data_IF_107565967075
#
_entry.id   IF_107565967075
#
_cell.length_a   1.000
_cell.length_b   1.000
_cell.length_c   1.000
_cell.angle_alpha   90.00
_cell.angle_beta   90.00
_cell.angle_gamma   90.00
#
_symmetry.space_group_name_H-M   'P 1'
#
loop_
_entity.id
_entity.type
_entity.pdbx_description
1 polymer ?
#
# COMPACT_ATOMS: atom_id res chain seq x y z
N UNK A 1 0.70 29.32 -33.50
CA UNK A 1 0.46 31.03 -33.40
C UNK A 1 0.03 31.06 -32.51
N UNK A 2 0.25 31.87 -31.32
CA UNK A 2 -0.48 32.78 -30.61
C UNK A 2 -1.43 33.64 -30.62
N UNK A 3 -0.85 34.53 -31.40
CA UNK A 3 -1.33 35.91 -31.66
C UNK A 3 -1.78 35.29 -33.81
N UNK A 4 -2.91 35.91 -33.75
CA UNK A 4 -3.54 35.64 -35.17
C UNK A 4 -4.20 36.84 -35.71
N UNK A 5 -3.95 37.61 -36.92
CA UNK A 5 -4.79 38.92 -37.34
C UNK A 5 -5.73 38.20 -37.75
N UNK A 6 -7.42 39.32 -37.38
CA UNK A 6 -8.27 39.12 -37.70
C UNK A 6 -8.92 39.82 -38.90
N UNK A 7 -8.16 41.15 -39.00
CA UNK A 7 -8.63 42.48 -40.15
C UNK A 7 -8.06 43.46 -39.43
N UNK A 8 -8.70 44.92 -39.93
CA UNK A 8 -8.13 45.85 -39.90
C UNK A 8 -7.78 46.24 -38.16
N UNK A 9 -6.33 46.30 -37.80
CA UNK A 9 -5.71 46.57 -36.57
C UNK A 9 -7.20 45.37 -35.40
N UNK A 10 -7.49 44.29 -35.68
CA UNK A 10 -8.23 43.19 -35.08
C UNK A 10 -7.03 42.24 -34.94
N UNK A 11 -6.70 41.57 -33.64
CA UNK A 11 -6.26 40.49 -33.36
C UNK A 11 -6.74 39.40 -32.40
N UNK A 12 -7.00 38.21 -32.71
CA UNK A 12 -7.31 37.09 -31.70
C UNK A 12 -5.60 37.05 -31.03
N UNK A 13 -5.53 37.21 -29.62
CA UNK A 13 -4.50 36.39 -29.45
C UNK A 13 -4.89 34.97 -28.32
N UNK A 14 -4.58 33.81 -27.95
CA UNK A 14 -4.70 32.47 -27.56
C UNK A 14 -3.89 31.91 -27.22
N UNK A 15 -3.75 31.45 -25.19
CA UNK A 15 -2.65 30.32 -25.32
C UNK A 15 -2.95 29.99 -24.04
N UNK A 16 -2.02 29.56 -23.47
CA UNK A 16 -2.50 28.66 -22.18
C UNK A 16 -1.02 29.15 -20.98
N UNK A 17 -0.78 29.48 -20.23
CA UNK A 17 0.06 29.42 -18.67
C UNK A 17 -0.62 28.59 -17.95
N UNK A 18 0.62 27.58 -17.42
CA UNK A 18 0.57 26.45 -16.34
C UNK A 18 0.02 27.50 -14.97
N UNK A 19 -0.70 27.02 -14.06
CA UNK A 19 -1.34 27.28 -12.71
C UNK A 19 -0.49 26.57 -11.82
N UNK A 20 -0.50 27.40 -10.47
CA UNK A 20 0.17 26.60 -9.46
C UNK A 20 -0.28 25.39 -9.23
N UNK A 21 -1.20 24.48 -9.87
CA UNK A 21 -2.06 23.09 -9.56
C UNK A 21 -1.28 22.47 -10.24
N UNK A 22 -0.89 22.64 -11.45
CA UNK A 22 -0.68 21.76 -12.51
C UNK A 22 -1.08 21.98 -13.72
N UNK A 23 -2.02 22.65 -13.45
CA UNK A 23 -3.53 22.58 -14.74
C UNK A 23 -2.75 23.81 -15.60
N UNK A 24 -3.36 23.95 -16.53
CA UNK A 24 -3.10 25.03 -17.67
C UNK A 24 -4.41 26.16 -17.52
N UNK A 25 -4.18 27.31 -17.05
CA UNK A 25 -5.45 28.92 -17.30
C UNK A 25 -5.42 28.82 -18.77
N UNK A 26 -6.05 28.36 -19.29
CA UNK A 26 -6.41 28.95 -21.21
C UNK A 26 -6.67 30.22 -21.60
N UNK A 27 -6.53 30.91 -21.98
CA UNK A 27 -6.75 32.69 -22.27
C UNK A 27 -7.45 32.70 -23.73
N UNK A 28 -8.31 33.66 -24.22
CA UNK A 28 -8.57 34.01 -25.39
C UNK A 28 -9.07 35.64 -25.71
N UNK A 29 -8.22 36.49 -26.18
CA UNK A 29 -8.89 37.75 -26.27
C UNK A 29 -8.69 38.20 -27.92
N UNK A 30 -9.99 38.99 -27.84
CA UNK A 30 -9.97 39.31 -29.40
C UNK A 30 -9.99 41.68 -29.04
N UNK A 31 -8.97 42.30 -29.54
CA UNK A 31 -8.19 43.36 -28.77
C UNK A 31 -7.56 43.80 -30.94
N UNK A 32 -7.93 45.30 -30.55
CA UNK A 32 -7.21 45.54 -31.48
C UNK A 32 -5.96 46.49 -31.11
N UNK A 33 -5.17 46.22 -32.03
CA UNK A 33 -3.50 46.92 -31.99
C UNK A 33 -3.49 47.30 -33.27
N UNK A 34 -2.16 48.12 -32.94
CA UNK A 34 -1.57 49.01 -33.90
C UNK A 34 -0.80 47.80 -34.83
N UNK A 35 0.04 46.87 -34.42
CA UNK A 35 0.88 46.50 -35.07
C UNK A 35 1.19 44.94 -34.37
N UNK A 36 0.98 43.88 -34.82
CA UNK A 36 1.31 42.54 -34.28
C UNK A 36 2.27 42.39 -33.07
N UNK A 37 3.34 42.92 -33.24
CA UNK A 37 4.17 43.34 -31.78
C UNK A 37 3.63 43.91 -30.74
N UNK A 38 2.58 44.74 -31.18
CA UNK A 38 2.18 45.37 -29.96
C UNK A 38 0.98 44.03 -29.09
N UNK A 39 0.22 43.47 -29.68
CA UNK A 39 -0.14 42.44 -29.61
C UNK A 39 0.43 41.21 -28.90
N UNK A 40 1.94 40.76 -29.33
CA UNK A 40 2.34 40.24 -28.68
C UNK A 40 3.41 40.89 -27.23
N UNK A 41 3.61 41.94 -27.21
CA UNK A 41 3.76 42.54 -25.94
C UNK A 41 2.38 42.66 -24.95
N UNK A 42 1.39 42.50 -25.55
CA UNK A 42 -0.18 42.41 -24.48
C UNK A 42 0.14 41.09 -24.00
N UNK A 43 0.38 40.60 -24.81
CA UNK A 43 0.08 39.01 -24.56
C UNK A 43 1.27 38.25 -23.70
N UNK A 44 2.49 38.48 -23.56
CA UNK A 44 3.83 38.91 -22.93
C UNK A 44 3.68 39.59 -21.45
N UNK A 45 3.22 40.83 -21.39
CA UNK A 45 2.59 41.37 -20.17
C UNK A 45 1.37 40.94 -19.46
N UNK A 46 0.47 39.83 -20.27
CA UNK A 46 -0.83 39.27 -19.96
C UNK A 46 0.13 38.45 -19.00
N UNK A 47 0.82 37.10 -19.28
CA UNK A 47 1.60 36.24 -19.10
C UNK A 47 2.36 36.76 -17.88
N UNK A 48 3.42 37.70 -18.10
CA UNK A 48 3.82 38.04 -16.49
C UNK A 48 2.58 38.66 -15.22
N UNK A 49 1.82 39.48 -15.52
CA UNK A 49 0.98 39.92 -14.94
C UNK A 49 0.34 38.68 -13.79
N UNK A 50 -0.05 37.78 -14.43
CA UNK A 50 -0.74 36.18 -14.48
C UNK A 50 -0.17 35.18 -13.39
N UNK A 51 1.34 35.32 -14.08
CA UNK A 51 2.75 34.72 -13.10
C UNK A 51 2.64 35.86 -11.54
N UNK A 52 2.56 36.82 -11.71
CA UNK A 52 3.20 37.44 -10.37
C UNK A 52 1.45 37.47 -9.83
N UNK A 53 0.31 37.53 -10.21
CA UNK A 53 -1.19 37.39 -9.27
C UNK A 53 -1.23 36.02 -8.58
N UNK A 54 -0.70 34.19 -9.25
CA UNK A 54 -0.85 33.27 -8.65
C UNK A 54 0.53 33.09 -8.41
N UNK A 55 0.82 33.59 -7.94
CA UNK A 55 2.62 33.79 -7.60
C UNK A 55 2.81 34.95 -6.45
N UNK A 56 2.20 35.00 -5.70
CA UNK A 56 2.40 35.67 -4.27
C UNK A 56 2.73 34.63 -3.73
N UNK A 57 4.04 34.36 -3.70
CA UNK A 57 4.84 33.30 -3.02
C UNK A 57 4.94 34.33 -1.71
N UNK A 58 3.95 34.10 -0.84
CA UNK A 58 4.49 34.57 1.10
C UNK A 58 6.00 33.64 1.31
N UNK A 59 6.62 35.07 1.31
CA UNK A 59 8.68 34.65 1.44
C UNK A 59 8.45 34.08 3.07
N UNK A 60 7.69 32.85 2.87
CA UNK A 60 8.10 32.34 4.44
C UNK A 60 9.29 31.30 3.68
N UNK A 61 10.21 31.50 3.68
CA UNK A 61 11.82 30.72 3.54
C UNK A 61 11.47 29.23 4.61
N UNK A 62 11.17 28.44 4.59
CA UNK A 62 10.94 27.52 5.37
C UNK A 62 12.31 25.93 4.61
N UNK A 63 12.78 26.00 6.05
CA UNK A 63 14.09 25.03 5.79
C UNK A 63 13.13 23.54 5.44
N UNK A 64 13.66 22.70 5.20
CA UNK A 64 13.32 21.03 5.18
C UNK A 64 12.78 20.66 6.37
N UNK A 65 13.36 21.09 7.21
CA UNK A 65 13.22 20.45 8.87
C UNK A 65 11.47 20.67 8.88
N UNK A 66 11.45 22.44 9.06
CA UNK A 66 10.27 23.27 9.24
C UNK A 66 8.87 22.52 8.11
N UNK A 67 9.30 22.43 6.74
CA UNK A 67 8.41 22.07 5.56
C UNK A 67 7.69 20.69 6.12
N UNK A 68 8.62 20.03 6.13
CA UNK A 68 8.16 18.61 7.25
C UNK A 68 7.16 18.57 8.01
N UNK A 69 7.50 19.79 8.93
CA UNK A 69 6.62 19.34 9.94
C UNK A 69 5.19 20.11 9.87
N UNK A 70 5.68 21.64 8.59
CA UNK A 70 4.08 22.35 8.43
C UNK A 70 3.39 20.93 7.49
N UNK A 71 3.87 19.79 6.83
CA UNK A 71 3.27 19.22 5.73
C UNK A 71 2.79 17.69 6.48
N UNK A 72 3.43 17.43 7.67
CA UNK A 72 2.67 16.69 8.35
C UNK A 72 2.02 17.49 9.05
N UNK A 73 1.79 18.73 9.90
CA UNK A 73 0.10 19.09 10.45
C UNK A 73 -0.97 19.07 9.57
N UNK A 74 -0.31 19.68 8.67
CA UNK A 74 -1.63 19.67 7.64
C UNK A 74 -1.91 18.53 6.76
N UNK A 75 -1.85 17.21 6.95
CA UNK A 75 -2.01 15.86 6.99
C UNK A 75 -2.37 15.14 8.21
N UNK A 76 -1.82 15.52 9.02
CA UNK A 76 -1.78 15.11 10.13
C UNK A 76 -3.52 13.79 10.56
N UNK A 77 -4.40 14.88 9.87
CA UNK A 77 -5.72 14.07 10.21
C UNK A 77 -6.45 12.98 8.40
N UNK A 78 -5.21 13.64 7.24
CA UNK A 78 -5.44 12.20 6.63
C UNK A 78 -4.97 11.27 5.99
N UNK A 79 -3.61 11.10 7.17
CA UNK A 79 -2.73 9.77 7.29
C UNK A 79 -2.86 9.32 8.27
N UNK A 80 -3.10 7.75 8.34
CA UNK A 80 -3.51 6.67 8.89
C UNK A 80 -1.77 6.79 10.25
N UNK A 81 -2.05 6.42 11.08
CA UNK A 81 -0.76 6.62 12.24
C UNK A 81 0.56 5.60 11.79
N UNK A 82 0.31 4.25 11.34
CA UNK A 82 1.24 4.07 10.52
C UNK A 82 1.95 4.24 9.43
N UNK A 83 1.41 5.35 8.96
CA UNK A 83 1.70 6.11 7.61
C UNK A 83 2.75 7.54 8.31
N UNK A 84 2.14 7.91 9.25
CA UNK A 84 2.96 8.64 9.98
C UNK A 84 4.30 8.38 10.50
N UNK A 85 4.23 7.34 11.18
CA UNK A 85 5.49 6.60 11.93
C UNK A 85 6.50 5.85 10.84
N UNK A 86 5.81 5.76 9.51
CA UNK A 86 6.57 5.36 8.45
C UNK A 86 7.56 6.59 8.12
N UNK A 87 6.91 7.85 7.83
CA UNK A 87 7.12 8.92 7.44
C UNK A 87 7.95 9.75 8.52
N UNK A 88 7.83 9.38 9.88
CA UNK A 88 9.11 10.07 11.01
C UNK A 88 10.17 9.54 10.52
N UNK A 89 10.54 7.50 9.80
CA UNK A 89 11.62 7.01 10.44
C UNK A 89 12.49 7.39 8.95
N UNK A 90 11.89 7.79 7.97
CA UNK A 90 11.87 8.08 6.20
C UNK A 90 12.74 9.35 6.52
N UNK A 91 11.85 10.70 7.10
CA UNK A 91 12.82 12.17 7.34
C UNK A 91 13.56 12.19 7.90
N UNK A 92 13.77 10.96 8.91
CA UNK A 92 15.22 11.03 9.87
C UNK A 92 16.45 10.87 8.30
N UNK A 93 16.39 10.15 7.11
CA UNK A 93 17.70 9.67 5.94
C UNK A 93 17.67 11.23 5.65
N UNK A 94 16.84 12.19 5.71
CA UNK A 94 17.43 13.65 5.37
C UNK A 94 17.69 14.82 6.19
N UNK A 95 18.12 14.08 7.60
CA UNK A 95 18.67 14.64 8.53
C UNK A 95 19.27 15.86 7.67
N UNK A 96 21.01 15.50 7.28
CA UNK A 96 21.79 16.17 6.76
C UNK A 96 21.05 17.63 6.21
N UNK A 97 19.94 17.60 5.24
CA UNK A 97 19.44 18.57 4.89
C UNK A 97 18.46 19.26 5.10
N UNK A 98 18.28 19.23 6.92
CA UNK A 98 17.14 19.83 7.62
C UNK A 98 16.85 21.35 7.52
N UNK A 99 18.35 21.62 7.85
CA UNK A 99 18.91 23.32 7.83
C UNK A 99 18.33 23.80 6.36
N UNK A 100 18.73 23.39 5.40
CA UNK A 100 18.75 23.80 4.02
C UNK A 100 17.75 24.31 3.97
N UNK A 101 17.47 25.48 3.02
CA UNK A 101 16.40 25.73 2.08
C UNK A 101 15.54 25.06 1.32
N UNK A 102 14.10 25.29 1.21
CA UNK A 102 13.25 24.37 0.35
C UNK A 102 13.81 24.60 -1.12
N UNK A 103 13.30 25.74 -0.96
CA UNK A 103 13.35 26.89 -2.33
C UNK A 103 15.14 26.32 -3.08
N UNK A 104 16.31 26.30 -1.96
CA UNK A 104 17.43 25.82 -2.81
C UNK A 104 18.11 24.23 -2.99
N UNK A 105 16.82 23.21 -2.64
CA UNK A 105 17.61 22.10 -2.76
C UNK A 105 17.30 21.71 -3.72
N UNK A 106 18.53 20.82 -4.10
CA UNK A 106 18.68 20.03 -5.71
C UNK A 106 18.43 19.01 -5.86
N UNK A 107 18.03 18.16 -7.03
CA UNK A 107 17.60 17.07 -6.88
C UNK A 107 18.85 16.41 -6.88
N UNK A 108 20.20 16.81 -6.96
CA UNK A 108 21.64 16.51 -6.91
C UNK A 108 21.70 15.82 -4.78
N UNK A 109 21.18 16.06 -4.42
CA UNK A 109 21.29 16.54 -2.90
C UNK A 109 21.01 15.43 -2.22
N UNK A 110 19.26 15.46 -2.95
CA UNK A 110 18.27 14.56 -2.53
C UNK A 110 19.01 12.88 -2.77
N UNK A 111 19.73 13.06 -4.35
CA UNK A 111 19.79 11.99 -5.01
C UNK A 111 21.41 10.97 -4.08
N UNK A 112 22.08 12.35 -3.66
CA UNK A 112 23.36 11.67 -3.07
C UNK A 112 22.85 11.19 -1.54
N UNK A 113 22.13 11.50 -0.72
CA UNK A 113 21.32 10.66 0.30
C UNK A 113 20.42 9.31 -0.16
N UNK A 114 19.52 9.26 -1.42
CA UNK A 114 18.73 8.43 -1.84
C UNK A 114 19.85 7.35 -2.14
N UNK A 115 21.32 7.47 -2.60
CA UNK A 115 22.31 6.59 -3.28
C UNK A 115 22.92 6.15 -1.87
N UNK A 116 23.32 6.96 -1.23
CA UNK A 116 24.05 6.75 0.00
C UNK A 116 23.21 5.37 0.70
N UNK A 117 21.70 5.65 1.40
CA UNK A 117 20.97 4.72 1.94
C UNK A 117 20.96 3.41 0.87
N UNK A 118 20.55 3.56 -0.73
CA UNK A 118 20.57 2.33 -1.63
C UNK A 118 22.26 1.43 -1.18
N UNK A 119 23.36 1.95 -1.55
CA UNK A 119 25.08 1.20 -1.00
C UNK A 119 24.66 0.97 0.58
N UNK A 120 23.84 1.11 1.19
CA UNK A 120 23.99 0.68 2.85
C UNK A 120 23.12 -0.24 2.93
N UNK A 121 22.67 -1.04 1.66
CA UNK A 121 21.69 -2.07 1.54
C UNK A 121 20.69 -2.08 1.79
N UNK A 122 20.10 -0.59 1.78
CA UNK A 122 18.31 -1.02 1.48
C UNK A 122 18.20 -1.25 0.43
N UNK A 123 16.45 -1.97 0.73
CA UNK A 123 15.84 -2.57 -0.18
C UNK A 123 15.22 -1.07 -1.25
N UNK A 124 15.57 -1.72 -2.61
CA UNK A 124 14.90 -0.28 -3.43
C UNK A 124 13.43 0.12 -3.32
N UNK A 125 12.50 -0.77 -2.81
CA UNK A 125 11.38 -0.67 -2.24
C UNK A 125 11.24 0.65 -1.29
N UNK A 126 11.97 0.29 -0.39
CA UNK A 126 12.42 1.48 1.10
C UNK A 126 12.58 2.72 0.19
N UNK A 127 13.89 2.73 -0.37
CA UNK A 127 14.35 4.17 -1.09
C UNK A 127 13.41 4.48 -2.00
N UNK A 128 12.99 3.89 -2.87
CA UNK A 128 11.74 4.86 -3.84
C UNK A 128 10.51 5.07 -2.88
N UNK A 129 10.06 4.72 -1.62
CA UNK A 129 9.27 5.10 -0.72
C UNK A 129 9.80 6.46 -0.39
N UNK A 130 11.19 6.45 0.14
CA UNK A 130 11.86 7.79 0.53
C UNK A 130 11.82 9.00 -0.63
N UNK A 131 12.16 8.39 -1.44
CA UNK A 131 11.38 9.45 -2.96
C UNK A 131 9.82 9.71 -3.15
N UNK A 132 9.38 8.90 -2.76
CA UNK A 132 7.62 9.18 -2.79
C UNK A 132 6.99 9.94 -1.83
N UNK A 133 7.84 10.11 -0.63
CA UNK A 133 7.78 10.91 0.98
C UNK A 133 7.97 12.65 0.41
N UNK A 134 9.16 12.39 0.20
CA UNK A 134 9.49 13.87 -0.47
C UNK A 134 9.23 14.36 -1.55
N UNK A 135 8.62 13.36 -2.73
CA UNK A 135 7.74 14.03 -3.88
C UNK A 135 6.38 14.79 -3.29
N UNK A 136 6.03 13.78 -2.39
CA UNK A 136 4.86 14.36 -2.07
C UNK A 136 4.52 15.99 -0.81
N UNK A 137 5.71 16.00 -0.32
CA UNK A 137 5.74 17.18 0.61
C UNK A 137 6.15 18.65 -0.68
N UNK A 138 7.10 17.88 -1.36
CA UNK A 138 6.90 19.07 -1.81
C UNK A 138 6.27 19.52 -3.38
N UNK A 139 5.49 18.60 -3.64
CA UNK A 139 4.07 18.47 -4.38
C UNK A 139 3.03 19.26 -3.63
N UNK A 140 2.78 19.21 -2.29
CA UNK A 140 1.97 20.26 -1.73
C UNK A 140 2.91 21.69 -1.78
N UNK A 141 4.11 21.85 -1.63
CA UNK A 141 4.89 23.01 -1.75
C UNK A 141 4.17 23.97 -2.77
N UNK A 142 4.48 23.35 -3.73
CA UNK A 142 3.73 23.81 -5.23
C UNK A 142 2.20 23.89 -5.01
N UNK A 143 1.87 22.91 -4.56
CA UNK A 143 0.40 23.40 -4.34
C UNK A 143 0.00 24.74 -3.67
N UNK A 144 0.96 24.84 -2.57
CA UNK A 144 0.88 26.19 -1.92
C UNK A 144 1.46 27.26 -2.08
N UNK A 145 2.40 26.95 -2.91
CA UNK A 145 3.09 28.28 -3.69
C UNK A 145 4.41 28.11 -3.08
N UNK A 146 4.93 27.68 -2.00
CA UNK A 146 6.12 27.58 -1.59
C UNK A 146 7.84 27.04 -2.15
N UNK A 147 7.07 26.20 -3.46
CA UNK A 147 8.01 26.49 -4.19
C UNK A 147 7.89 26.42 -5.66
N UNK A 148 8.60 26.49 -6.45
CA UNK A 148 8.60 26.59 -7.87
C UNK A 148 8.78 25.09 -8.79
N UNK A 149 9.24 24.19 -8.30
CA UNK A 149 9.52 23.00 -9.12
C UNK A 149 9.44 22.37 -8.10
N UNK A 150 9.23 20.73 -8.57
CA UNK A 150 9.82 19.81 -7.48
C UNK A 150 10.71 18.79 -7.52
N UNK A 151 12.55 19.00 -7.47
CA UNK A 151 13.54 18.44 -7.86
C UNK A 151 12.96 16.60 -7.11
N UNK A 152 12.56 16.27 -6.72
CA UNK A 152 12.53 14.77 -7.07
C UNK A 152 12.07 14.22 -7.91
N UNK A 153 11.04 14.98 -8.83
CA UNK A 153 10.28 14.48 -9.95
C UNK A 153 11.68 14.43 -11.06
N UNK A 154 12.89 14.41 -10.85
CA UNK A 154 14.30 14.56 -11.81
C UNK A 154 14.93 13.26 -11.46
N UNK A 155 14.37 12.69 -10.12
CA UNK A 155 15.51 11.36 -10.09
C UNK A 155 14.18 10.43 -10.49
N UNK A 156 15.27 9.42 -11.28
CA UNK A 156 14.64 7.92 -11.25
C UNK A 156 14.98 6.84 -10.21
N UNK A 157 13.54 6.16 -10.69
CA UNK A 157 13.33 5.24 -9.40
C UNK A 157 14.59 3.91 -9.34
N UNK A 158 14.84 3.62 -8.06
CA UNK A 158 15.79 2.47 -8.31
C UNK A 158 15.19 1.15 -8.43
N UNK A 159 16.09 0.43 -8.94
CA UNK A 159 15.84 -0.60 -9.81
C UNK A 159 17.08 -1.56 -9.18
N UNK A 160 16.89 -2.83 -8.95
CA UNK A 160 18.11 -4.09 -9.20
C UNK A 160 17.62 -4.93 -10.33
N UNK A 161 19.11 -5.05 -11.01
CA UNK A 161 18.69 -5.53 -12.20
C UNK A 161 18.31 -7.32 -11.99
N UNK A 162 19.50 -7.30 -11.01
CA UNK A 162 19.42 -8.93 -10.34
C UNK A 162 18.44 -9.56 -9.23
N UNK A 163 17.57 -9.21 -9.18
CA UNK A 163 16.70 -8.86 -7.81
C UNK A 163 15.88 -10.60 -8.59
N UNK A 164 15.77 -11.47 -8.04
CA UNK A 164 15.37 -12.64 -8.16
C UNK A 164 14.00 -12.33 -7.30
N UNK A 165 13.26 -12.34 -8.21
CA UNK A 165 11.36 -11.84 -7.42
C UNK A 165 11.27 -13.61 -7.07
N UNK A 166 11.39 -13.28 -5.48
CA UNK A 166 10.83 -14.56 -4.83
C UNK A 166 9.93 -15.11 -4.88
N UNK A 167 9.55 -15.43 -6.26
CA UNK A 167 8.24 -16.36 -6.93
C UNK A 167 7.39 -17.24 -5.71
N UNK A 168 8.32 -18.01 -4.91
CA UNK A 168 8.24 -19.25 -4.46
C UNK A 168 7.92 -18.56 -2.93
N UNK A 169 7.60 -17.50 -2.13
CA UNK A 169 6.99 -16.80 -1.12
C UNK A 169 5.59 -17.55 -1.18
N UNK A 170 5.55 -18.85 -1.16
CA UNK A 170 4.08 -19.41 -1.05
C UNK A 170 3.86 -21.23 -0.88
N UNK A 171 3.02 -21.67 -0.31
CA UNK A 171 2.96 -23.13 -0.26
C UNK A 171 2.46 -23.74 -1.46
N UNK A 172 2.18 -24.67 -2.16
CA UNK A 172 1.74 -25.60 -2.93
C UNK A 172 0.75 -26.25 -1.67
N UNK A 173 -0.65 -26.98 -2.01
CA UNK A 173 -1.32 -27.92 -0.81
C UNK A 173 -0.49 -28.90 0.04
N UNK A 174 0.18 -29.62 -1.01
CA UNK A 174 1.46 -30.59 -0.80
C UNK A 174 2.05 -30.36 0.47
N UNK A 175 3.06 -28.85 0.00
CA UNK A 175 4.20 -28.29 0.65
C UNK A 175 3.68 -27.82 2.14
N UNK A 176 2.15 -27.35 2.18
CA UNK A 176 1.48 -26.69 3.50
C UNK A 176 0.59 -28.34 4.17
N UNK A 177 1.00 -29.35 3.74
CA UNK A 177 0.39 -30.48 4.31
C UNK A 177 1.75 -31.05 5.10
N UNK A 178 2.65 -30.92 4.69
CA UNK A 178 3.72 -31.44 4.81
C UNK A 178 4.52 -30.75 5.85
N UNK A 179 4.47 -29.01 6.15
CA UNK A 179 4.72 -27.95 7.16
C UNK A 179 3.73 -28.26 8.33
N UNK A 180 2.51 -28.23 7.81
CA UNK A 180 1.70 -28.04 9.14
C UNK A 180 1.64 -29.57 9.88
N UNK A 181 1.78 -30.52 9.28
CA UNK A 181 2.05 -31.78 10.28
C UNK A 181 3.16 -31.58 10.86
N UNK A 182 4.01 -31.03 10.48
CA UNK A 182 5.03 -30.84 11.73
C UNK A 182 5.04 -29.43 12.36
N UNK A 183 4.26 -29.07 12.42
CA UNK A 183 3.58 -27.80 13.06
C UNK A 183 3.35 -27.74 14.62
N UNK A 184 4.06 -27.24 15.36
CA UNK A 184 3.98 -27.70 16.85
C UNK A 184 2.60 -27.46 17.32
N UNK A 185 2.11 -28.06 18.67
CA UNK A 185 0.39 -28.10 18.53
C UNK A 185 0.65 -27.97 20.36
N UNK A 186 1.32 -28.01 21.15
CA UNK A 186 1.52 -27.89 22.57
C UNK A 186 0.08 -26.68 23.12
N UNK A 187 -0.74 -27.20 24.25
CA UNK A 187 -1.79 -26.37 24.32
C UNK A 187 -0.98 -25.34 25.42
N UNK A 188 -0.72 -25.75 26.01
CA UNK A 188 0.14 -24.61 27.09
C UNK A 188 0.84 -23.87 27.17
N UNK A 189 1.94 -23.75 25.89
CA UNK A 189 2.85 -22.80 25.54
C UNK A 189 2.53 -22.06 24.75
N UNK A 190 1.03 -21.81 24.23
CA UNK A 190 0.70 -21.13 23.29
C UNK A 190 0.62 -21.58 21.91
N UNK A 191 1.68 -22.57 21.66
CA UNK A 191 1.81 -23.30 20.16
C UNK A 191 0.44 -23.76 19.55
N UNK A 192 -0.57 -24.01 20.32
CA UNK A 192 -1.86 -23.95 19.66
C UNK A 192 -2.50 -22.99 19.06
N UNK A 193 -2.71 -21.99 19.33
CA UNK A 193 -2.95 -20.59 18.99
C UNK A 193 -2.18 -20.13 17.55
N UNK A 194 -0.60 -20.58 17.62
CA UNK A 194 -0.01 -20.17 16.26
C UNK A 194 -0.75 -20.93 15.25
N UNK A 195 -0.82 -22.40 15.53
CA UNK A 195 -1.13 -23.60 14.83
C UNK A 195 -2.69 -23.53 14.00
N UNK A 196 -3.62 -23.21 14.93
CA UNK A 196 -4.65 -22.29 14.38
C UNK A 196 -4.53 -21.09 13.33
N UNK A 197 -3.99 -20.02 13.92
CA UNK A 197 -3.62 -18.70 13.10
C UNK A 197 -3.09 -19.08 11.55
N UNK A 198 -2.34 -20.06 11.67
CA UNK A 198 -1.66 -20.33 10.01
C UNK A 198 -2.43 -21.19 9.84
N UNK A 199 -3.18 -22.09 10.01
CA UNK A 199 -4.46 -22.63 9.19
C UNK A 199 -5.68 -21.78 8.88
N UNK A 200 -5.58 -21.30 9.50
CA UNK A 200 -6.65 -19.87 9.63
C UNK A 200 -6.03 -19.25 8.07
N UNK A 201 -5.15 -18.31 8.35
CA UNK A 201 -4.14 -17.79 7.29
C UNK A 201 -4.62 -18.11 6.08
N UNK A 202 -3.90 -19.62 5.93
CA UNK A 202 -4.08 -20.44 4.67
C UNK A 202 -5.52 -20.67 4.15
N UNK A 203 -6.13 -21.13 4.65
CA UNK A 203 -7.74 -21.64 4.55
C UNK A 203 -8.51 -20.35 3.80
N UNK A 204 -8.41 -19.27 4.50
CA UNK A 204 -9.26 -18.07 4.60
C UNK A 204 -8.58 -17.42 3.72
N UNK A 205 -7.10 -17.35 3.33
CA UNK A 205 -6.23 -16.07 2.91
C UNK A 205 -6.84 -14.47 3.06
N UNK A 206 -6.89 -14.22 4.66
CA UNK A 206 -7.13 -13.15 5.41
C UNK A 206 -5.55 -12.79 5.52
N UNK A 207 -5.82 -11.64 6.03
CA UNK A 207 -4.53 -10.26 6.33
C UNK A 207 -3.84 -10.43 7.92
N UNK A 208 -2.70 -11.04 8.26
CA UNK A 208 -2.37 -11.08 9.54
C UNK A 208 -3.54 -10.25 10.81
N UNK A 209 -3.42 -8.99 10.42
CA UNK A 209 -3.69 -8.10 10.97
C UNK A 209 -5.44 -8.50 11.51
N UNK A 210 -5.88 -8.85 10.21
CA UNK A 210 -7.45 -9.37 10.36
C UNK A 210 -7.31 -10.49 11.21
N UNK A 211 -6.87 -11.67 11.17
CA UNK A 211 -6.41 -12.27 11.66
C UNK A 211 -7.08 -12.47 13.14
N UNK A 212 -5.57 -11.72 13.69
CA UNK A 212 -5.44 -11.64 15.07
C UNK A 212 -6.34 -10.64 15.59
N UNK A 213 -7.27 -9.38 14.97
CA UNK A 213 -8.08 -8.62 15.48
C UNK A 213 -9.17 -9.49 15.59
N UNK A 214 -9.71 -10.80 15.08
CA UNK A 214 -10.48 -11.08 15.54
C UNK A 214 -11.17 -11.90 16.99
N UNK A 215 -12.45 -11.28 17.05
CA UNK A 215 -13.26 -11.74 18.48
C UNK A 215 -14.28 -12.91 18.43
N UNK A 216 -14.62 -13.40 19.43
CA UNK A 216 -15.64 -14.26 19.69
C UNK A 216 -16.62 -13.77 18.56
N UNK A 217 -17.33 -12.32 18.90
CA UNK A 217 -18.17 -11.79 17.89
C UNK A 217 -18.41 -12.00 16.35
N UNK A 218 -16.76 -12.31 15.87
CA UNK A 218 -16.92 -12.06 14.37
C UNK A 218 -16.81 -14.05 13.80
N UNK A 219 -17.09 -14.68 14.80
CA UNK A 219 -17.30 -15.80 14.36
C UNK A 219 -18.75 -16.67 14.31
N UNK A 220 -19.59 -17.01 13.71
CA UNK A 220 -21.18 -18.24 13.61
C UNK A 220 -20.57 -19.35 13.22
N UNK A 221 -20.43 -19.73 14.15
CA UNK A 221 -20.01 -21.53 14.26
C UNK A 221 -21.16 -22.18 13.42
N UNK A 222 -22.66 -21.50 13.25
CA UNK A 222 -23.74 -22.51 13.09
C UNK A 222 -23.90 -22.13 11.60
N UNK A 223 -23.49 -21.05 10.87
CA UNK A 223 -23.15 -20.77 10.03
C UNK A 223 -21.71 -20.92 8.87
N UNK A 224 -21.01 -21.67 10.02
CA UNK A 224 -19.50 -21.75 9.73
C UNK A 224 -19.12 -20.52 8.54
N UNK A 225 -19.32 -19.67 9.49
CA UNK A 225 -18.74 -18.02 8.76
C UNK A 225 -17.79 -17.51 9.64
N UNK A 226 -16.52 -16.42 9.37
CA UNK A 226 -16.47 -15.64 10.04
C UNK A 226 -16.38 -14.11 9.06
N UNK A 227 -16.37 -12.88 9.97
CA UNK A 227 -16.56 -11.53 9.31
C UNK A 227 -15.38 -10.82 10.03
N UNK A 228 -14.67 -10.58 8.65
CA UNK A 228 -13.25 -9.95 8.75
C UNK A 228 -14.22 -8.29 8.66
N UNK A 229 -13.60 -7.49 9.48
CA UNK A 229 -14.77 -6.40 9.70
C UNK A 229 -13.34 -5.01 10.40
N UNK A 230 -12.62 -6.13 10.95
CA UNK A 230 -11.46 -4.78 11.64
C UNK A 230 -9.76 -5.44 11.51
N UNK A 231 -8.87 -5.01 11.39
CA UNK A 231 -7.42 -5.50 11.75
C UNK A 231 -6.82 -4.86 12.70
N UNK A 232 -5.56 -5.14 13.17
CA UNK A 232 -4.37 -4.80 14.23
C UNK A 232 -3.60 -3.61 13.87
N UNK A 233 -3.25 -2.49 13.85
CA UNK A 233 -2.44 -1.84 13.67
C UNK A 233 -1.15 -2.16 15.21
N UNK A 234 0.13 -1.85 14.97
CA UNK A 234 0.83 -1.99 16.03
C UNK A 234 1.60 -0.55 15.95
N UNK A 235 2.15 -0.54 17.44
CA UNK A 235 3.17 0.56 17.83
C UNK A 235 2.62 1.92 17.26
N UNK A 236 0.93 2.51 17.56
CA UNK A 236 0.35 3.54 17.62
C UNK A 236 0.24 4.55 18.36
N UNK A 237 0.57 5.92 18.61
CA UNK A 237 1.05 6.72 19.35
C UNK A 237 0.86 6.48 21.32
N UNK A 238 2.09 5.90 21.27
CA UNK A 238 2.62 4.83 22.75
C UNK A 238 1.72 4.46 23.26
N UNK A 239 0.96 3.52 22.38
CA UNK A 239 0.04 2.39 22.50
C UNK A 239 0.81 0.97 21.67
N UNK A 240 0.85 -0.28 22.64
CA UNK A 240 1.33 -1.99 21.38
C UNK A 240 0.42 -1.70 20.66
N UNK A 241 -0.76 -1.92 20.19
CA UNK A 241 -1.52 -2.10 19.20
C UNK A 241 -2.96 -0.93 19.32
N UNK A 242 -3.46 -1.12 18.22
CA UNK A 242 -4.63 -0.45 17.85
C UNK A 242 -5.27 -0.96 17.20
N UNK A 243 -6.43 -1.31 17.10
CA UNK A 243 -7.46 -2.30 16.59
C UNK A 243 -8.48 -0.87 15.43
N UNK A 244 -8.62 -1.04 14.30
CA UNK A 244 -8.62 0.04 13.36
C UNK A 244 -9.93 -0.81 12.15
N UNK A 245 -10.67 0.25 11.92
CA UNK A 245 -10.94 -0.44 10.54
C UNK A 245 -10.33 -0.67 9.61
N UNK A 246 -10.84 -1.41 8.21
CA UNK A 246 -9.95 -1.94 6.90
C UNK A 246 -9.33 -0.55 6.52
N UNK A 247 -8.43 -0.65 5.00
CA UNK A 247 -8.36 0.17 4.64
C UNK A 247 -9.35 0.71 3.48
N UNK A 248 -9.75 -0.07 2.95
CA UNK A 248 -11.26 -0.58 2.14
C UNK A 248 -12.06 -0.95 2.40
N UNK A 249 -13.70 0.20 1.90
CA UNK A 249 -14.82 -1.26 2.23
C UNK A 249 -14.86 -2.56 1.56
N UNK A 250 -13.81 -2.55 0.32
CA UNK A 250 -13.85 -4.14 0.03
C UNK A 250 -13.14 -5.29 1.16
N UNK A 251 -12.28 -4.46 1.93
CA UNK A 251 -12.11 -5.45 2.95
C UNK A 251 -12.65 -6.05 4.19
N UNK A 252 -13.94 -5.45 4.28
CA UNK A 252 -15.18 -5.82 5.22
C UNK A 252 -16.10 -6.79 4.25
N UNK A 253 -16.04 -8.24 4.70
CA UNK A 253 -16.36 -9.20 3.95
C UNK A 253 -16.61 -10.45 5.03
N UNK A 254 -17.35 -11.36 4.70
CA UNK A 254 -18.01 -12.48 5.71
C UNK A 254 -17.67 -13.91 4.29
N UNK A 255 -16.94 -14.27 5.10
CA UNK A 255 -16.07 -15.91 4.24
C UNK A 255 -16.57 -17.00 5.28
N UNK A 256 -17.20 -18.11 3.97
CA UNK A 256 -17.52 -19.21 4.85
C UNK A 256 -16.25 -20.41 4.74
N UNK A 257 -15.78 -20.89 6.31
CA UNK A 257 -15.20 -21.76 6.16
C UNK A 257 -15.30 -23.18 5.70
N UNK A 258 -14.24 -23.45 5.03
CA UNK A 258 -13.97 -25.23 4.34
C UNK A 258 -14.15 -25.63 5.89
N UNK A 259 -14.16 -26.53 5.60
CA UNK A 259 -15.21 -27.79 6.59
C UNK A 259 -13.55 -28.40 7.34
N UNK A 260 -12.88 -28.56 7.47
CA UNK A 260 -11.25 -28.31 7.91
C UNK A 260 -11.25 -27.51 8.72
N UNK A 261 -11.18 -26.51 8.04
CA UNK A 261 -10.95 -25.25 8.86
C UNK A 261 -12.22 -25.00 10.59
N UNK A 262 -13.21 -25.29 9.97
CA UNK A 262 -14.75 -25.26 11.05
C UNK A 262 -14.45 -26.48 12.03
N UNK A 263 -13.94 -27.56 11.48
CA UNK A 263 -13.19 -28.04 12.61
C UNK A 263 -12.23 -28.33 13.26
N UNK A 264 -11.17 -27.43 13.16
CA UNK A 264 -10.44 -26.76 13.82
C UNK A 264 -10.72 -25.20 14.68
N UNK A 265 -11.61 -24.91 14.24
CA UNK A 265 -11.91 -23.45 14.49
C UNK A 265 -12.66 -24.16 15.95
N UNK A 266 -13.75 -25.04 15.80
CA UNK A 266 -14.77 -25.62 16.77
C UNK A 266 -13.50 -26.28 17.61
N UNK A 267 -13.03 -27.05 17.26
CA UNK A 267 -11.45 -27.75 18.79
C UNK A 267 -10.72 -26.61 19.47
N UNK A 268 -10.58 -25.47 18.84
CA UNK A 268 -9.76 -24.54 19.43
C UNK A 268 -11.11 -23.79 20.19
N UNK A 269 -12.12 -23.45 20.12
CA UNK A 269 -13.33 -22.61 20.82
C UNK A 269 -13.29 -23.06 21.92
N UNK A 270 -13.37 -24.14 21.68
CA UNK A 270 -14.10 -25.46 23.02
C UNK A 270 -13.08 -25.57 23.87
N UNK A 271 -11.60 -25.62 23.90
CA UNK A 271 -10.55 -25.75 24.70
C UNK A 271 -10.02 -24.12 24.81
N UNK A 272 -10.74 -23.35 23.99
CA UNK A 272 -10.40 -21.78 24.25
C UNK A 272 -11.37 -21.65 25.83
N UNK A 273 -12.71 -21.51 25.04
CA UNK A 273 -13.47 -21.16 26.51
C UNK A 273 -13.15 -22.25 27.92
N UNK A 274 -12.67 -23.31 27.68
CA UNK A 274 -12.56 -24.26 28.70
C UNK A 274 -11.47 -23.05 29.88
N UNK A 275 -10.70 -22.26 29.37
CA UNK A 275 -9.39 -22.24 30.04
C UNK A 275 -9.43 -20.63 30.17
N UNK A 276 -10.40 -19.90 29.75
CA UNK A 276 -10.85 -18.18 29.82
C UNK A 276 -12.21 -18.11 29.74
N UNK A 277 -12.43 -16.78 30.69
CA UNK A 277 -13.51 -15.92 30.86
C UNK A 277 -14.14 -15.46 29.72
N UNK A 278 -14.87 -16.48 28.64
CA UNK A 278 -14.52 -15.46 27.25
C UNK A 278 -15.62 -14.48 27.43
N UNK A 279 -15.66 -13.58 26.69
CA UNK A 279 -16.69 -12.40 26.20
C UNK A 279 -16.88 -12.45 24.51
N UNK A 280 -17.89 -11.38 24.53
CA UNK A 280 -18.42 -11.47 23.22
C UNK A 280 -17.20 -10.48 22.13
N UNK A 281 -15.95 -9.58 22.84
CA UNK A 281 -15.08 -8.81 22.52
C UNK A 281 -13.80 -9.58 23.00
N UNK A 282 -13.50 -10.47 23.46
CA UNK A 282 -12.44 -11.12 24.03
C UNK A 282 -11.93 -11.49 22.45
N UNK A 283 -10.47 -11.34 22.42
CA UNK A 283 -9.75 -11.16 20.98
C UNK A 283 -9.65 -13.22 21.16
N UNK A 284 -9.82 -13.69 19.55
CA UNK A 284 -9.94 -14.69 19.88
C UNK A 284 -8.23 -15.71 19.67
N UNK A 285 -7.54 -14.87 19.58
CA UNK A 285 -5.98 -14.70 19.22
C UNK A 285 -5.03 -14.06 20.21
N UNK A 286 -5.22 -14.62 21.93
CA UNK A 286 -4.23 -13.50 22.89
C UNK A 286 -4.92 -13.23 23.80
N UNK A 287 -6.33 -13.47 24.20
CA UNK A 287 -7.13 -12.39 25.39
C UNK A 287 -6.79 -11.44 25.73
N UNK A 288 -6.14 -10.78 26.48
CA UNK A 288 -6.04 -9.35 26.39
C UNK A 288 -5.38 -8.69 25.62
N UNK A 289 -4.19 -9.25 24.59
CA UNK A 289 -3.30 -8.64 23.57
C UNK A 289 -3.62 -9.28 21.99
N UNK A 290 -3.40 -9.10 21.12
CA UNK A 290 -3.47 -9.48 20.20
C UNK A 290 -2.19 -10.47 19.85
N UNK A 291 -1.90 -11.51 19.72
CA UNK A 291 -0.78 -12.50 19.14
C UNK A 291 0.10 -11.36 18.33
N UNK A 292 1.75 -11.69 18.66
CA UNK A 292 2.35 -10.83 17.69
C UNK A 292 3.17 -11.64 16.55
N UNK A 293 3.36 -11.30 15.62
CA UNK A 293 3.71 -11.80 14.16
C UNK A 293 5.48 -12.51 14.30
N UNK A 294 6.15 -11.99 15.06
CA UNK A 294 6.92 -12.39 16.07
C UNK A 294 7.10 -13.83 16.67
N UNK A 295 5.61 -14.41 17.52
CA UNK A 295 5.34 -15.42 18.27
C UNK A 295 5.21 -16.46 16.75
N UNK A 296 4.20 -15.92 15.82
CA UNK A 296 3.96 -16.95 14.84
C UNK A 296 5.33 -17.48 14.35
N UNK A 297 5.81 -16.40 13.71
CA UNK A 297 7.23 -16.65 13.26
C UNK A 297 8.30 -17.80 13.76
N UNK A 298 8.18 -17.31 15.13
CA UNK A 298 9.28 -18.81 15.57
C UNK A 298 8.86 -20.03 15.68
N UNK A 299 7.46 -20.30 15.38
CA UNK A 299 6.81 -21.50 15.56
C UNK A 299 7.16 -21.86 14.16
N UNK A 300 6.65 -21.10 13.17
CA UNK A 300 7.13 -21.34 11.50
C UNK A 300 8.09 -22.07 11.40
N UNK A 301 9.27 -21.51 11.70
CA UNK A 301 10.59 -21.80 12.06
C UNK A 301 11.06 -22.90 12.01
N UNK A 302 10.23 -23.39 13.41
CA UNK A 302 10.31 -24.24 14.13
C UNK A 302 9.57 -25.93 12.98
N UNK A 303 8.70 -25.36 12.45
CA UNK A 303 8.01 -26.07 11.13
C UNK A 303 8.80 -26.40 10.14
N UNK A 304 9.46 -25.61 9.63
CA UNK A 304 10.19 -25.42 8.61
C UNK A 304 11.76 -26.30 8.38
N UNK A 305 12.32 -26.16 9.99
CA UNK A 305 12.80 -27.19 10.42
C UNK A 305 12.91 -28.64 10.58
N UNK A 306 11.76 -28.75 10.75
CA UNK A 306 11.45 -30.18 10.94
C UNK A 306 10.83 -30.89 9.55
N UNK A 307 9.75 -29.93 8.97
CA UNK A 307 9.20 -30.46 7.58
C UNK A 307 10.38 -30.38 6.31
N UNK A 308 11.62 -29.73 6.55
CA UNK A 308 12.54 -29.45 5.45
C UNK A 308 11.84 -28.00 4.66
N UNK A 309 10.58 -28.02 4.88
CA UNK A 309 9.69 -26.85 3.70
C UNK A 309 10.65 -25.68 3.83
N UNK A 310 10.70 -24.89 2.60
CA UNK A 310 11.15 -23.53 3.11
C UNK A 310 10.38 -22.20 3.82
N UNK A 311 10.76 -22.07 4.56
CA UNK A 311 9.88 -20.39 5.21
C UNK A 311 9.46 -19.43 4.30
N UNK A 312 8.28 -18.74 4.42
CA UNK A 312 7.89 -18.07 3.72
C UNK A 312 7.41 -16.91 4.56
N UNK A 313 7.31 -15.73 4.03
CA UNK A 313 6.62 -14.45 4.69
C UNK A 313 5.12 -14.87 5.01
N UNK A 314 4.87 -14.43 6.55
CA UNK A 314 3.44 -14.57 7.04
C UNK A 314 2.28 -14.25 6.08
N UNK A 315 2.43 -13.41 4.89
CA UNK A 315 1.75 -13.38 4.22
C UNK A 315 1.57 -14.20 2.94
N UNK A 316 2.64 -14.57 2.98
CA UNK A 316 3.05 -16.02 1.44
C UNK A 316 1.63 -17.13 1.76
N UNK A 317 0.80 -17.45 3.02
CA UNK A 317 -0.12 -18.11 3.76
C UNK A 317 -1.32 -17.92 2.80
N UNK A 318 -1.47 -15.89 2.21
CA UNK A 318 -2.38 -15.67 1.63
C UNK A 318 -2.44 -15.27 0.18
N UNK A 319 -0.98 -15.64 -0.12
CA UNK A 319 -0.54 -15.97 -1.73
C UNK A 319 -1.09 -17.55 -1.77
N UNK A 320 -1.04 -18.29 -1.31
CA UNK A 320 -1.22 -19.80 -0.88
C UNK A 320 -2.14 -20.31 -1.33
N UNK A 321 -3.53 -19.26 -0.80
CA UNK A 321 -4.74 -19.47 -0.66
C UNK A 321 -5.22 -18.73 -2.01
N UNK A 322 -4.94 -17.75 -2.51
CA UNK A 322 -4.31 -17.41 -4.08
C UNK A 322 -4.07 -18.61 -5.24
N UNK A 323 -3.37 -18.86 -4.73
CA UNK A 323 -2.71 -19.76 -5.99
C UNK A 323 -3.70 -20.74 -5.93
N UNK A 324 -4.43 -21.63 -4.67
CA UNK A 324 -4.36 -22.79 -4.40
C UNK A 324 -5.83 -22.31 -5.91
N UNK A 325 -6.99 -21.20 -5.06
CA UNK A 325 -7.99 -20.74 -6.23
C UNK A 325 -7.51 -21.00 -7.33
N UNK A 326 -7.12 -20.25 -7.64
CA UNK A 326 -6.09 -19.99 -9.05
C UNK A 326 -6.51 -20.90 -9.73
N UNK A 327 -5.50 -21.89 -9.23
CA UNK A 327 -5.24 -23.12 -9.94
C UNK A 327 -6.45 -23.92 -10.12
N UNK A 328 -7.24 -23.56 -8.84
CA UNK A 328 -8.70 -24.44 -9.44
C UNK A 328 -9.63 -23.88 -10.20
N UNK A 329 -9.27 -22.88 -11.26
CA UNK A 329 -9.99 -22.06 -11.98
C UNK A 329 -11.12 -21.53 -11.51
N UNK A 330 -11.02 -21.01 -10.02
CA UNK A 330 -12.27 -20.64 -9.54
C UNK A 330 -11.78 -18.56 -10.17
N UNK A 331 -12.92 -18.17 -10.53
CA UNK A 331 -13.54 -17.26 -11.12
C UNK A 331 -12.61 -16.09 -10.18
N UNK A 332 -11.77 -14.63 -11.35
CA UNK A 332 -10.90 -13.90 -10.45
C UNK A 332 -11.92 -12.98 -9.84
N UNK A 333 -12.90 -12.86 -9.87
CA UNK A 333 -13.71 -11.99 -9.12
C UNK A 333 -14.60 -12.07 -7.83
N UNK A 334 -14.73 -13.99 -7.76
CA UNK A 334 -14.64 -14.39 -6.49
C UNK A 334 -13.70 -14.34 -5.18
N UNK A 335 -12.65 -14.88 -6.45
CA UNK A 335 -10.78 -14.80 -5.55
C UNK A 335 -10.82 -13.07 -4.85
N UNK A 336 -11.23 -12.65 -5.70
CA UNK A 336 -10.94 -10.86 -5.48
C UNK A 336 -11.75 -10.51 -3.96
N UNK A 337 -13.15 -11.01 -4.28
CA UNK A 337 -14.16 -10.77 -3.10
C UNK A 337 -13.78 -11.65 -1.67
N UNK A 338 -13.04 -13.01 -2.18
CA UNK A 338 -12.89 -13.50 -0.93
C UNK A 338 -11.60 -13.25 0.24
N UNK A 339 -10.71 -12.34 -1.03
CA UNK A 339 -9.73 -11.93 -0.10
C UNK A 339 -9.61 -10.47 -0.14
N UNK A 340 -10.79 -9.81 -0.34
CA UNK A 340 -10.93 -8.18 -0.03
C UNK A 340 -10.18 -7.59 -0.82
N UNK A 341 -10.05 -7.49 -2.42
CA UNK A 341 -9.22 -7.13 -3.22
C UNK A 341 -10.41 -6.53 -4.43
N UNK A 342 -10.13 -5.26 -5.32
CA UNK A 342 -10.11 -4.90 -6.50
C UNK A 342 -10.08 -6.43 -7.06
N UNK A 343 -10.33 -6.68 -8.29
CA UNK A 343 -10.23 -7.84 -9.30
C UNK A 343 -9.27 -6.91 -9.92
N UNK A 344 -8.77 -5.86 -10.17
CA UNK A 344 -7.27 -5.28 -10.97
C UNK A 344 -6.35 -5.78 -10.02
N UNK A 345 -6.58 -5.51 -8.33
CA UNK A 345 -5.10 -5.54 -7.55
C UNK A 345 -5.23 -7.08 -7.48
N UNK A 346 -6.19 -8.19 -7.59
CA UNK A 346 -5.62 -9.79 -7.95
C UNK A 346 -5.49 -9.83 -8.82
N UNK A 347 -6.06 -9.48 -10.45
CA UNK A 347 -4.98 -10.13 -11.58
C UNK A 347 -3.82 -9.62 -11.22
N UNK A 348 -3.57 -8.54 -11.09
CA UNK A 348 -1.74 -7.87 -11.37
C UNK A 348 -1.23 -8.77 -9.92
N UNK A 349 -1.67 -9.18 -8.65
CA UNK A 349 -0.93 -10.12 -7.46
C UNK A 349 -0.36 -11.24 -8.23
N UNK A 350 -2.03 -12.07 -8.90
CA UNK A 350 -1.91 -13.52 -8.99
C UNK A 350 -2.25 -13.95 -10.18
N UNK A 351 -2.02 -12.97 -11.27
CA UNK A 351 -2.22 -13.94 -12.82
C UNK A 351 -0.88 -14.39 -13.62
N UNK A 352 0.25 -14.86 -12.43
CA UNK A 352 1.27 -15.98 -13.02
C UNK A 352 0.49 -17.06 -11.95
N UNK A 353 -0.16 -17.11 -11.52
CA UNK A 353 -0.77 -18.49 -11.16
C UNK A 353 -1.69 -18.94 -11.75
N UNK A 354 -2.10 -18.42 -13.01
CA UNK A 354 -3.09 -18.62 -13.74
C UNK A 354 -2.22 -19.46 -14.77
N UNK A 355 -2.40 -20.60 -13.77
CA UNK A 355 -1.23 -21.84 -15.59
C UNK A 355 -2.41 -22.07 -16.18
N UNK A 356 -2.99 -21.24 -16.74
CA UNK A 356 -3.85 -22.42 -18.03
C UNK A 356 -2.75 -22.18 -19.29
N UNK A 357 -2.27 -23.38 -19.31
CA UNK A 357 -1.59 -23.68 -20.45
C UNK A 357 -2.40 -23.81 -22.02
N UNK A 358 -2.11 -23.54 -23.04
CA UNK A 358 -2.57 -23.33 -24.65
C UNK A 358 -3.72 -24.48 -24.48
N UNK A 359 -2.66 -25.49 -23.75
CA UNK A 359 -3.70 -27.26 -24.06
C UNK A 359 -4.67 -27.10 -22.63
N UNK A 360 -5.14 -26.43 -22.10
CA UNK A 360 -5.78 -26.37 -21.01
C UNK A 360 -7.27 -25.53 -21.67
N UNK A 361 -6.91 -24.12 -22.35
CA UNK A 361 -8.01 -23.95 -23.26
C UNK A 361 -8.30 -24.62 -24.48
N UNK A 362 -7.36 -25.66 -25.11
CA UNK A 362 -7.84 -26.44 -25.74
C UNK A 362 -8.72 -27.52 -25.58
N UNK A 363 -8.65 -28.33 -24.21
CA UNK A 363 -9.16 -28.81 -23.83
C UNK A 363 -10.68 -28.38 -23.05
N UNK A 364 -10.84 -27.11 -23.05
CA UNK A 364 -12.00 -26.28 -22.58
C UNK A 364 -12.64 -26.16 -24.13
N UNK A 365 -12.06 -25.75 -25.08
CA UNK A 365 -13.12 -26.11 -25.97
C UNK A 365 -13.04 -26.66 -26.38
N UNK A 366 -12.51 -28.29 -26.65
CA UNK A 366 -13.33 -29.42 -26.72
C UNK A 366 -13.93 -29.83 -26.39
N UNK A 367 -14.42 -30.16 -25.27
CA UNK A 367 -15.64 -29.98 -24.03
C UNK A 367 -16.48 -29.42 -24.47
N UNK A 368 -16.70 -27.92 -25.17
CA UNK A 368 -17.89 -27.54 -25.42
C UNK A 368 -18.46 -28.13 -26.47
N UNK A 369 -17.50 -29.05 -27.28
CA UNK A 369 -18.30 -29.43 -28.35
C UNK A 369 -18.25 -31.05 -29.21
N UNK A 370 -18.10 -31.47 -27.57
CA UNK A 370 -18.40 -33.16 -27.49
C UNK A 370 -19.93 -33.36 -26.57
#
# INVERSE_FOLDING_TARGET
MSVKRLGNKKYEIRGSVPTSTGKYHYYFFRKSFNSINEAREYELKYKESFNIENHTIENHSYTLKEFIDVYDLAKANQLKSSTKQSNTYISKYFEPLYDEKIQSLTSGQIKQITDAAFKKGLSEEYVNKMLTYLNKIFNYGLEMGYVQFNPVKRISKYKRPDKIIDEDDFYTPDEFEQFIQCFPRNKENGEYVCYVIVNLLYFMGCRFGECVALTMNDIDMDKGTIRFNKTVARYVQGRSYLVTPPKTKNSIRTITMPKRMKCIMQEYLDWYKDLYCVTKDTFLFGVDRPVLAKVVKKRMAIACERSGIRMIKIHGFRRSNASLLCNANAPVSLVAKRLGHTQTECLKTYVKFFNNSEKDLICIIDSQFE
#
